data_IF_994524776657
#
_entry.id   IF_994524776657
#
_cell.length_a   1.000
_cell.length_b   1.000
_cell.length_c   1.000
_cell.angle_alpha   90.00
_cell.angle_beta   90.00
_cell.angle_gamma   90.00
#
_symmetry.space_group_name_H-M   'P 1'
#
loop_
_entity.id
_entity.type
_entity.pdbx_description
1 polymer ?
#
# COMPACT_ATOMS: atom_id res chain seq x y z
N UNK A 1 12.15 -43.28 13.77
CA UNK A 1 11.09 -42.09 14.21
C UNK A 1 10.30 -41.79 12.81
N UNK A 2 9.00 -41.54 12.75
CA UNK A 2 8.33 -41.02 11.79
C UNK A 2 8.27 -39.29 12.11
N UNK A 3 8.77 -38.75 11.39
CA UNK A 3 8.74 -37.14 11.33
C UNK A 3 7.36 -36.58 11.10
N UNK A 4 6.53 -36.38 11.52
CA UNK A 4 5.49 -35.39 11.57
C UNK A 4 5.68 -33.87 10.23
N UNK A 5 5.49 -34.61 9.10
CA UNK A 5 5.40 -33.65 7.90
C UNK A 5 4.10 -32.72 8.21
N UNK A 6 3.68 -31.45 8.14
CA UNK A 6 2.70 -30.63 8.33
C UNK A 6 2.17 -30.71 6.15
N UNK A 7 0.52 -30.81 6.63
CA UNK A 7 0.21 -31.01 5.03
C UNK A 7 0.33 -30.05 4.28
N UNK A 8 0.98 -30.49 2.88
CA UNK A 8 1.36 -29.13 1.74
C UNK A 8 0.79 -27.93 1.63
N UNK A 9 -0.70 -28.23 2.08
CA UNK A 9 -1.27 -26.73 1.71
C UNK A 9 -1.29 -25.89 3.66
N UNK A 10 -0.95 -26.70 4.70
CA UNK A 10 -0.41 -25.99 5.96
C UNK A 10 0.77 -25.01 5.14
N UNK A 11 1.81 -25.89 4.59
CA UNK A 11 3.38 -25.03 4.46
C UNK A 11 3.15 -23.94 3.65
N UNK A 12 2.55 -24.25 2.93
CA UNK A 12 2.12 -23.17 1.72
C UNK A 12 1.42 -22.08 2.52
N UNK A 13 0.48 -22.36 3.33
CA UNK A 13 0.14 -20.97 3.87
C UNK A 13 1.26 -20.55 5.01
N UNK A 14 1.77 -21.13 5.61
CA UNK A 14 3.18 -20.34 6.50
C UNK A 14 3.97 -19.64 5.44
N UNK A 15 4.16 -20.55 4.09
CA UNK A 15 5.45 -19.29 3.40
C UNK A 15 4.29 -18.12 2.64
N UNK A 16 3.18 -18.12 3.00
CA UNK A 16 2.68 -16.72 2.32
C UNK A 16 2.61 -15.80 3.58
N UNK A 17 2.21 -16.07 4.41
CA UNK A 17 2.40 -15.17 5.20
C UNK A 17 3.44 -14.81 6.09
N UNK A 18 5.11 -15.72 5.64
CA UNK A 18 5.95 -15.21 5.68
C UNK A 18 6.73 -14.62 4.78
N UNK A 19 6.00 -14.18 3.81
CA UNK A 19 6.50 -12.77 3.05
C UNK A 19 5.93 -11.39 3.07
N UNK A 20 5.27 -12.12 4.30
CA UNK A 20 4.55 -10.40 4.74
C UNK A 20 5.38 -9.58 5.43
N UNK A 21 5.53 -8.34 5.13
CA UNK A 21 6.76 -7.20 5.99
C UNK A 21 6.51 -7.15 7.76
N UNK A 22 7.08 -7.55 8.82
CA UNK A 22 7.34 -7.90 10.23
C UNK A 22 6.67 -9.23 10.26
N UNK A 23 6.36 -10.24 9.51
CA UNK A 23 5.74 -11.61 10.08
C UNK A 23 7.12 -12.38 9.70
N UNK A 24 7.10 -13.10 10.86
CA UNK A 24 8.49 -13.94 10.52
C UNK A 24 7.96 -15.49 11.20
N UNK A 25 8.31 -16.64 10.62
CA UNK A 25 7.78 -18.09 10.90
C UNK A 25 6.99 -18.57 11.36
N UNK A 26 7.44 -17.99 13.13
CA UNK A 26 6.17 -18.59 13.99
C UNK A 26 5.34 -17.78 14.07
N UNK A 27 5.24 -16.64 13.58
CA UNK A 27 4.27 -15.71 13.41
C UNK A 27 3.25 -16.04 12.46
N UNK A 28 3.85 -16.32 10.99
CA UNK A 28 2.95 -17.14 9.98
C UNK A 28 2.92 -18.19 10.16
N UNK A 29 2.84 -19.40 11.06
CA UNK A 29 2.67 -20.57 11.62
C UNK A 29 1.18 -20.35 12.36
N UNK A 30 1.64 -19.46 13.78
CA UNK A 30 0.53 -19.02 14.33
C UNK A 30 -0.72 -18.96 13.31
N UNK A 31 -1.16 -17.92 12.38
CA UNK A 31 -1.72 -17.04 11.25
C UNK A 31 -2.60 -18.40 10.18
N UNK A 32 -1.68 -19.14 10.06
CA UNK A 32 -1.85 -20.59 9.28
C UNK A 32 -3.06 -21.31 10.10
N UNK A 33 -2.17 -21.28 11.39
CA UNK A 33 -3.26 -22.41 12.69
C UNK A 33 -4.79 -21.59 12.86
N UNK A 34 -4.58 -20.40 12.85
CA UNK A 34 -5.61 -19.95 13.18
C UNK A 34 -6.58 -19.17 12.45
N UNK A 35 -6.21 -19.68 10.85
CA UNK A 35 -6.72 -19.60 9.60
C UNK A 35 -7.61 -20.87 8.98
N UNK A 36 -6.78 -22.20 9.70
CA UNK A 36 -7.63 -23.34 9.85
C UNK A 36 -8.38 -23.81 10.46
N UNK A 37 -8.83 -23.24 11.58
CA UNK A 37 -8.79 -24.02 13.12
C UNK A 37 -10.11 -22.87 13.32
N UNK A 38 -9.68 -21.87 13.16
CA UNK A 38 -10.39 -20.90 14.13
C UNK A 38 -11.38 -19.59 13.68
N UNK A 39 -11.08 -19.35 12.33
CA UNK A 39 -11.78 -19.21 11.06
C UNK A 39 -13.22 -19.27 10.55
N UNK A 40 -13.78 -18.46 10.21
CA UNK A 40 -14.49 -18.26 8.63
C UNK A 40 -14.02 -18.26 7.81
N UNK A 41 -12.59 -19.22 6.81
CA UNK A 41 -11.61 -19.05 6.22
C UNK A 41 -12.62 -18.21 5.27
N UNK A 42 -13.77 -18.65 5.07
CA UNK A 42 -14.37 -18.46 3.33
C UNK A 42 -14.84 -16.84 3.32
N UNK A 43 -15.26 -15.86 4.56
CA UNK A 43 -15.57 -15.08 4.78
C UNK A 43 -14.23 -14.18 4.81
N UNK A 44 -13.11 -14.51 5.67
CA UNK A 44 -11.67 -13.98 5.30
C UNK A 44 -10.90 -13.86 3.70
N UNK A 45 -11.75 -14.85 3.12
CA UNK A 45 -11.33 -14.85 1.91
C UNK A 45 -11.68 -13.58 0.85
N UNK A 46 -13.36 -13.40 1.07
CA UNK A 46 -14.01 -12.59 0.37
C UNK A 46 -13.93 -11.27 0.66
N UNK A 47 -13.21 -11.12 2.08
CA UNK A 47 -12.42 -9.75 2.65
C UNK A 47 -11.27 -9.32 1.59
N UNK A 48 -10.35 -10.21 1.55
CA UNK A 48 -8.99 -10.10 1.14
C UNK A 48 -9.26 -9.82 -0.04
N UNK A 49 -10.31 -10.36 -1.12
CA UNK A 49 -10.54 -10.62 -2.59
C UNK A 49 -11.08 -9.05 -2.12
N UNK A 50 -12.12 -8.13 -1.89
CA UNK A 50 -12.92 -6.97 -1.91
C UNK A 50 -11.44 -5.82 -1.94
N UNK A 51 -10.45 -6.25 -0.77
CA UNK A 51 -9.43 -5.43 -0.08
C UNK A 51 -8.57 -4.95 -0.91
N UNK A 52 -8.33 -5.88 -2.47
CA UNK A 52 -7.42 -6.23 -3.38
C UNK A 52 -8.09 -5.55 -4.61
N UNK A 53 -9.48 -5.54 -4.74
CA UNK A 53 -9.46 -5.11 -5.47
C UNK A 53 -10.55 -3.65 -5.43
N UNK A 54 -10.28 -2.84 -4.41
CA UNK A 54 -10.54 -1.45 -4.13
C UNK A 54 -9.79 -0.88 -4.70
N UNK A 55 -10.60 0.75 -5.59
CA UNK A 55 -10.43 1.77 -6.57
C UNK A 55 -8.84 2.44 -5.79
N UNK A 56 -7.77 2.84 -6.50
CA UNK A 56 -6.96 3.71 -6.05
C UNK A 56 -8.00 5.66 -6.79
N UNK A 57 -7.60 6.20 -6.20
CA UNK A 57 -7.81 7.61 -6.31
C UNK A 57 -6.94 8.15 -7.87
N UNK A 58 -7.63 8.77 -8.89
CA UNK A 58 -7.05 8.95 -10.12
C UNK A 58 -6.15 9.98 -10.27
N UNK A 59 -5.84 11.09 -8.89
CA UNK A 59 -5.10 12.08 -8.62
C UNK A 59 -4.11 11.55 -7.90
N UNK A 60 -4.13 10.96 -6.54
CA UNK A 60 -3.14 10.92 -5.77
C UNK A 60 -2.87 9.52 -5.26
N UNK A 61 -3.54 8.26 -5.82
CA UNK A 61 -3.25 6.97 -5.57
C UNK A 61 -4.07 6.55 -4.65
N UNK A 62 -4.41 7.64 -3.67
CA UNK A 62 -5.06 6.55 -1.96
C UNK A 62 -6.08 5.74 -2.39
N UNK A 63 -6.03 4.82 -1.60
CA UNK A 63 -6.98 4.02 -1.66
C UNK A 63 -8.38 4.78 -1.50
N UNK A 64 -9.48 3.88 -2.23
CA UNK A 64 -11.14 5.16 -2.22
C UNK A 64 -12.00 3.64 -2.37
N UNK A 65 -13.63 4.20 -1.72
CA UNK A 65 -14.45 2.97 -1.97
C UNK A 65 -15.28 2.61 -3.23
N UNK A 66 -15.14 4.38 -3.66
CA UNK A 66 -15.64 4.31 -5.45
C UNK A 66 -14.49 4.71 -5.69
N UNK A 67 -14.60 4.52 -7.36
CA UNK A 67 -13.51 5.18 -8.55
C UNK A 67 -13.84 6.71 -8.84
N UNK A 68 -12.70 7.09 -8.74
CA UNK A 68 -12.75 9.04 -8.91
C UNK A 68 -11.85 9.64 -8.11
N UNK A 69 -12.20 10.68 -7.73
CA UNK A 69 -11.67 11.71 -6.38
C UNK A 69 -11.84 11.48 -5.65
N UNK A 70 -10.14 10.66 -4.82
CA UNK A 70 -10.69 11.11 -3.04
C UNK A 70 -11.11 12.75 -1.98
N UNK A 71 -11.91 12.52 -1.32
CA UNK A 71 -12.09 13.79 -0.72
C UNK A 71 -10.48 14.41 -0.44
N UNK A 72 -9.60 14.53 -0.40
CA UNK A 72 -8.60 14.77 -0.55
C UNK A 72 -8.17 16.20 -1.17
N UNK A 73 -8.32 15.10 -2.64
CA UNK A 73 -8.07 15.88 -3.84
C UNK A 73 -9.43 16.66 -4.79
N UNK A 74 -10.35 16.29 -4.05
CA UNK A 74 -11.56 17.13 -4.28
C UNK A 74 -11.75 18.61 -3.43
N UNK A 75 -11.36 18.06 -2.36
CA UNK A 75 -11.13 19.64 -1.32
C UNK A 75 -10.71 21.05 -2.11
N UNK A 76 -11.26 22.25 -2.33
CA UNK A 76 -10.62 23.40 -2.58
C UNK A 76 -9.92 24.00 -1.82
N UNK A 77 -9.97 23.69 -0.85
CA UNK A 77 -9.07 24.41 0.05
C UNK A 77 -7.68 24.19 -0.23
N UNK A 78 -7.52 23.06 -0.80
CA UNK A 78 -5.97 22.72 -0.86
C UNK A 78 -5.35 23.30 -2.12
N UNK A 79 -4.04 23.59 -1.62
CA UNK A 79 -3.13 24.07 -2.32
C UNK A 79 -2.73 23.66 -3.73
N UNK A 80 -3.23 23.77 -4.98
CA UNK A 80 -3.13 23.15 -6.26
C UNK A 80 -1.68 23.45 -6.37
N UNK A 81 -1.08 24.06 -6.40
CA UNK A 81 0.32 24.51 -6.93
C UNK A 81 1.38 24.01 -5.70
N UNK A 82 1.41 23.25 -4.72
CA UNK A 82 1.86 22.62 -4.16
C UNK A 82 2.00 21.18 -4.16
N UNK A 83 2.64 20.46 -4.02
CA UNK A 83 2.86 18.91 -4.39
C UNK A 83 3.80 18.12 -3.76
N UNK A 84 3.09 17.69 -2.46
CA UNK A 84 4.02 16.13 -1.53
C UNK A 84 3.98 15.11 -2.21
N UNK A 85 4.51 14.12 -2.52
CA UNK A 85 4.91 12.95 -2.71
C UNK A 85 5.42 12.22 -1.96
N UNK A 86 4.72 11.39 -0.94
CA UNK A 86 5.14 9.99 -0.30
C UNK A 86 4.94 8.65 -0.63
N UNK A 87 6.26 7.75 -0.04
CA UNK A 87 6.08 6.48 -0.54
C UNK A 87 5.23 5.52 0.14
N UNK A 88 4.64 5.71 1.32
CA UNK A 88 3.79 4.99 2.02
C UNK A 88 2.40 5.73 2.56
N UNK A 89 1.20 5.11 2.96
CA UNK A 89 -0.21 5.51 3.46
C UNK A 89 0.42 5.91 4.72
N UNK A 90 0.77 5.73 5.32
CA UNK A 90 1.43 5.79 6.87
C UNK A 90 1.75 7.53 7.12
N UNK A 91 2.78 7.58 6.11
CA UNK A 91 3.18 8.59 5.82
C UNK A 91 1.91 10.08 5.71
N UNK A 92 0.67 9.75 5.33
CA UNK A 92 -0.26 10.52 4.99
C UNK A 92 -0.57 11.29 5.94
N UNK A 93 -1.07 10.96 7.12
CA UNK A 93 -1.87 11.92 8.44
C UNK A 93 -0.99 12.39 9.35
N UNK A 94 0.26 11.77 9.65
CA UNK A 94 1.54 12.79 10.29
C UNK A 94 1.35 14.06 9.41
N UNK A 95 1.68 13.94 7.90
CA UNK A 95 1.61 15.13 6.89
C UNK A 95 0.02 16.14 6.96
N UNK A 96 -0.80 15.53 6.85
CA UNK A 96 -1.91 16.03 7.23
C UNK A 96 -1.95 17.17 8.41
N UNK A 97 -1.65 16.06 9.52
CA UNK A 97 -1.40 16.86 10.98
C UNK A 97 -0.68 17.83 10.92
N UNK A 98 0.57 17.70 10.39
CA UNK A 98 1.49 19.35 10.43
C UNK A 98 0.67 20.25 9.26
N UNK A 99 -0.18 20.61 9.25
CA UNK A 99 -1.31 21.65 8.44
C UNK A 99 -0.43 21.68 7.03
N UNK A 100 -0.24 21.05 6.33
CA UNK A 100 0.51 20.88 5.21
C UNK A 100 -0.68 21.04 3.80
N UNK A 101 -0.44 22.30 3.51
CA UNK A 101 -2.18 23.01 2.58
C UNK A 101 -1.95 22.26 1.20
N UNK A 102 -0.66 21.92 0.94
CA UNK A 102 -0.71 21.16 -0.78
C UNK A 102 -1.14 19.80 -0.94
N UNK A 103 -1.64 19.47 -2.19
CA UNK A 103 -1.64 18.31 -2.71
C UNK A 103 -0.61 17.15 -1.96
N UNK A 104 -1.54 16.37 -2.09
CA UNK A 104 -0.63 14.80 -2.13
C UNK A 104 -0.34 14.07 -2.50
N UNK A 105 0.64 13.27 -3.36
CA UNK A 105 0.86 11.55 -4.22
C UNK A 105 1.39 10.89 -3.70
N UNK A 106 0.74 9.23 -3.51
CA UNK A 106 1.39 8.25 -2.83
C UNK A 106 1.45 6.95 -4.00
N UNK A 107 3.29 6.59 -3.69
CA UNK A 107 3.84 5.99 -4.56
C UNK A 107 3.69 4.41 -4.73
N UNK A 108 2.97 4.39 -3.52
CA UNK A 108 3.20 3.02 -2.66
C UNK A 108 4.37 1.88 -2.74
N UNK A 109 5.38 2.60 -2.41
CA UNK A 109 6.30 2.12 -1.98
C UNK A 109 7.43 2.76 -2.83
N UNK A 110 8.66 2.32 -2.62
CA UNK A 110 9.96 2.97 -3.16
C UNK A 110 10.96 1.78 -3.85
N UNK A 111 12.06 2.57 -4.75
CA UNK A 111 12.56 1.35 -5.91
C UNK A 111 13.19 0.88 -4.61
N UNK A 112 13.94 -0.75 -4.86
CA UNK A 112 14.00 -1.54 -4.15
C UNK A 112 14.55 -3.17 -4.79
N UNK A 113 16.40 -2.53 -5.60
CA UNK A 113 17.03 -3.77 -6.22
C UNK A 113 16.86 -4.85 -5.60
N UNK A 114 16.85 -5.10 -4.28
CA UNK A 114 17.37 -6.10 -3.34
C UNK A 114 15.72 -6.88 -3.36
N UNK A 115 14.47 -6.07 -3.18
CA UNK A 115 13.07 -6.21 -3.33
C UNK A 115 12.85 -6.96 -4.78
N UNK A 116 13.31 -7.00 -5.75
CA UNK A 116 13.14 -5.94 -7.14
C UNK A 116 11.92 -5.32 -7.87
N UNK A 117 11.96 -4.42 -7.21
CA UNK A 117 11.20 -3.31 -7.01
C UNK A 117 11.63 -2.18 -7.82
N UNK A 118 10.98 -2.54 -9.31
CA UNK A 118 11.99 -1.55 -10.30
C UNK A 118 10.50 -0.38 -10.39
N UNK A 119 10.91 0.78 -11.18
CA UNK A 119 9.95 1.80 -11.66
C UNK A 119 8.59 1.25 -12.39
N UNK A 120 8.55 0.39 -13.16
CA UNK A 120 7.13 -0.15 -13.73
C UNK A 120 6.29 -1.13 -12.54
N UNK A 121 6.98 -1.16 -11.66
CA UNK A 121 6.29 -1.76 -10.17
C UNK A 121 5.61 -0.37 -9.55
N UNK A 122 6.17 0.39 -9.44
CA UNK A 122 5.79 1.96 -8.52
C UNK A 122 4.45 2.54 -9.42
N UNK A 123 3.63 3.08 -9.40
CA UNK A 123 2.48 3.24 -9.89
C UNK A 123 3.20 5.19 -10.23
N UNK A 124 4.14 5.11 -11.35
CA UNK A 124 4.88 6.76 -11.90
C UNK A 124 4.39 6.91 -12.90
N UNK A 125 3.81 6.10 -13.71
CA UNK A 125 3.16 6.64 -15.53
C UNK A 125 1.82 7.82 -14.57
N UNK A 126 1.01 7.43 -13.59
CA UNK A 126 0.12 8.38 -13.34
C UNK A 126 0.85 9.20 -12.65
N UNK A 127 1.49 9.20 -11.76
CA UNK A 127 2.59 10.60 -11.00
C UNK A 127 3.01 11.39 -12.69
N UNK A 128 3.26 10.63 -13.33
CA UNK A 128 4.27 11.84 -14.35
C UNK A 128 3.17 12.69 -15.62
N UNK A 129 1.86 11.62 -15.73
CA UNK A 129 0.75 11.72 -16.44
C UNK A 129 0.11 13.65 -15.42
N UNK A 130 -0.06 13.27 -14.23
CA UNK A 130 -0.51 14.74 -13.70
C UNK A 130 0.51 15.69 -13.43
N UNK A 131 1.70 15.46 -13.41
CA UNK A 131 2.30 16.28 -13.17
C UNK A 131 2.59 16.74 -14.49
N UNK A 132 2.31 16.52 -15.71
CA UNK A 132 2.28 17.02 -17.28
C UNK A 132 1.04 18.00 -16.84
N UNK A 133 -0.10 17.60 -16.66
CA UNK A 133 -1.30 18.08 -16.85
C UNK A 133 -1.46 19.27 -16.12
N UNK A 134 -1.11 19.07 -14.77
CA UNK A 134 -1.25 20.02 -13.57
C UNK A 134 0.09 20.06 -12.85
N UNK A 135 0.94 20.88 -13.42
CA UNK A 135 2.90 21.04 -13.22
C UNK A 135 2.34 22.34 -11.74
N UNK A 136 2.95 21.37 -10.06
CA UNK A 136 2.88 22.06 -9.52
C UNK A 136 4.05 23.07 -9.29
N UNK A 137 3.95 24.61 -8.65
CA UNK A 137 5.41 25.09 -8.21
C UNK A 137 5.99 24.83 -7.78
N UNK A 138 5.84 23.97 -6.51
CA UNK A 138 6.84 23.33 -5.84
C UNK A 138 6.35 21.79 -5.38
N UNK A 139 7.35 21.39 -5.28
CA UNK A 139 7.64 19.74 -5.35
C UNK A 139 8.19 19.69 -4.30
N UNK A 140 7.62 18.24 -3.23
CA UNK A 140 8.04 18.25 -1.74
C UNK A 140 8.44 16.64 -2.25
N UNK A 141 9.52 16.17 -1.77
CA UNK A 141 9.66 14.79 -1.87
C UNK A 141 9.91 14.26 -0.22
N UNK A 142 9.00 13.86 0.33
CA UNK A 142 8.51 12.93 1.53
C UNK A 142 8.96 11.65 1.26
N UNK A 143 9.91 11.21 0.51
CA UNK A 143 10.66 9.78 0.72
C UNK A 143 11.03 9.26 2.15
N UNK A 144 10.82 8.24 2.54
CA UNK A 144 11.07 7.45 3.28
C UNK A 144 12.78 7.49 3.50
N UNK A 145 13.35 7.91 4.77
CA UNK A 145 15.13 7.67 4.62
C UNK A 145 15.59 5.87 4.85
N UNK A 146 15.64 5.46 3.27
CA UNK A 146 15.41 4.29 3.15
C UNK A 146 17.03 4.43 2.24
N UNK A 147 17.99 3.22 2.05
CA UNK A 147 19.09 3.55 1.33
C UNK A 147 18.79 2.52 -0.01
#
# INVERSE_FOLDING_TARGET
MKYYQPAAAFRRLCDAFDQMPGIGEQGAKRMAEWLMYQSDAQAFLDTLEQAAAMPLCQCCNLVVEDAGHCPLCSDPERDAQTLAVIAETAQLQPLLDSGFPGQVYVLHGVLSPARRIGPSTLRLENFFSRVQQQPPEQLLLALTDTV
#
